data_IF_901135277233
#
_entry.id   IF_901135277233
#
_cell.length_a   1.000
_cell.length_b   1.000
_cell.length_c   1.000
_cell.angle_alpha   90.00
_cell.angle_beta   90.00
_cell.angle_gamma   90.00
#
_symmetry.space_group_name_H-M   'P 1'
#
loop_
_entity.id
_entity.type
_entity.pdbx_description
1 polymer ?
#
# COMPACT_ATOMS: atom_id res chain seq x y z
N UNK A 1 64.13 4.76 41.36
CA UNK A 1 63.62 3.20 41.07
C UNK A 1 62.78 2.70 41.77
N UNK A 2 61.47 3.04 41.39
CA UNK A 2 60.20 2.91 42.25
C UNK A 2 59.51 1.96 41.04
N UNK A 3 59.56 0.63 40.68
CA UNK A 3 58.77 -0.08 40.18
C UNK A 3 57.15 0.16 39.99
N UNK A 4 56.64 0.73 38.89
CA UNK A 4 55.41 0.67 38.42
C UNK A 4 55.32 -0.89 38.64
N UNK A 5 54.49 -1.41 39.63
CA UNK A 5 53.52 -2.64 39.43
C UNK A 5 52.64 -2.89 38.56
N UNK A 6 52.62 -3.53 37.81
CA UNK A 6 51.37 -3.48 37.10
C UNK A 6 50.29 -4.21 37.61
N UNK A 7 49.60 -3.56 37.81
CA UNK A 7 47.92 -4.57 38.54
C UNK A 7 47.50 -5.63 37.76
N UNK A 8 47.67 -6.66 37.80
CA UNK A 8 46.90 -7.90 37.05
C UNK A 8 46.01 -7.94 36.58
N UNK A 9 45.11 -7.91 35.62
CA UNK A 9 44.08 -7.74 34.71
C UNK A 9 43.23 -8.93 35.19
N UNK A 10 42.05 -8.97 35.87
CA UNK A 10 41.74 -9.82 37.01
C UNK A 10 41.13 -11.19 35.78
N UNK A 11 41.29 -12.45 35.93
CA UNK A 11 41.24 -13.49 34.79
C UNK A 11 39.59 -13.15 34.18
N UNK A 12 39.24 -13.59 33.05
CA UNK A 12 37.73 -13.70 32.36
C UNK A 12 36.85 -14.42 33.50
N UNK A 13 37.57 -15.65 34.01
CA UNK A 13 36.73 -17.04 35.02
C UNK A 13 36.55 -16.11 36.53
N UNK A 14 37.25 -15.26 37.03
CA UNK A 14 37.12 -14.45 37.94
C UNK A 14 35.96 -13.68 37.80
N UNK A 15 35.79 -12.57 36.70
CA UNK A 15 34.71 -12.27 36.09
C UNK A 15 33.61 -12.74 36.08
N UNK A 16 33.19 -14.05 35.66
CA UNK A 16 32.20 -14.58 35.63
C UNK A 16 31.20 -15.58 37.07
N UNK A 17 32.60 -15.50 37.84
CA UNK A 17 32.22 -15.80 39.66
C UNK A 17 31.29 -14.57 40.24
N UNK A 18 31.41 -13.64 39.43
CA UNK A 18 31.12 -12.24 40.20
C UNK A 18 30.19 -11.75 39.46
N UNK A 19 29.44 -12.05 38.33
CA UNK A 19 28.50 -11.75 37.43
C UNK A 19 27.10 -12.68 38.07
N UNK A 20 26.00 -11.59 38.71
CA UNK A 20 24.65 -12.30 38.72
C UNK A 20 24.10 -13.18 37.98
N UNK A 21 22.91 -14.17 38.08
CA UNK A 21 22.61 -14.27 37.25
C UNK A 21 21.24 -13.04 36.79
N UNK A 22 21.36 -11.98 37.93
CA UNK A 22 20.39 -11.07 37.38
C UNK A 22 21.43 -10.30 36.10
N UNK A 23 22.52 -9.88 36.26
CA UNK A 23 23.30 -9.72 34.86
C UNK A 23 23.24 -10.11 33.92
N UNK A 24 23.05 -11.50 33.88
CA UNK A 24 22.80 -12.65 32.58
C UNK A 24 21.71 -12.09 32.22
N UNK A 25 20.71 -12.15 32.74
CA UNK A 25 18.93 -11.87 32.71
C UNK A 25 18.82 -10.31 32.08
N UNK A 26 19.48 -9.53 32.28
CA UNK A 26 19.42 -8.32 32.45
C UNK A 26 20.13 -8.35 30.57
N UNK A 27 21.25 -8.78 30.24
CA UNK A 27 21.96 -8.71 29.64
C UNK A 27 21.40 -9.45 28.01
N UNK A 28 21.01 -10.70 28.53
CA UNK A 28 19.34 -11.18 27.23
C UNK A 28 18.55 -10.42 27.30
N UNK A 29 18.11 -9.65 27.99
CA UNK A 29 16.80 -9.11 27.90
C UNK A 29 17.29 -7.02 27.12
N UNK A 30 18.08 -7.44 27.62
CA UNK A 30 19.07 -6.01 26.75
C UNK A 30 18.95 -6.13 24.81
N UNK A 31 19.83 -7.23 24.86
CA UNK A 31 20.11 -8.48 23.72
C UNK A 31 18.65 -8.58 22.70
N UNK A 32 17.71 -8.72 23.46
CA UNK A 32 16.38 -8.93 22.36
C UNK A 32 15.71 -7.58 22.34
N UNK A 33 15.67 -6.69 23.14
CA UNK A 33 15.13 -5.32 23.12
C UNK A 33 15.85 -4.68 21.85
N UNK A 34 17.26 -5.36 21.37
CA UNK A 34 18.18 -4.80 20.37
C UNK A 34 17.48 -5.75 19.13
N UNK A 35 17.51 -6.06 19.46
CA UNK A 35 16.66 -7.32 18.07
C UNK A 35 15.90 -6.98 17.56
N UNK A 36 14.65 -6.50 18.55
CA UNK A 36 13.34 -5.97 18.34
C UNK A 36 13.41 -4.76 17.57
N UNK A 37 13.94 -3.76 18.13
CA UNK A 37 14.24 -2.33 17.01
C UNK A 37 15.18 -2.83 15.91
N UNK A 38 16.23 -3.83 15.78
CA UNK A 38 16.94 -3.91 14.58
C UNK A 38 15.23 -4.21 13.43
N UNK A 39 15.07 -5.44 14.15
CA UNK A 39 14.00 -6.21 13.24
C UNK A 39 12.80 -4.53 13.00
N UNK A 40 12.16 -4.15 14.03
CA UNK A 40 11.31 -2.54 13.50
C UNK A 40 12.44 -1.87 12.52
N UNK A 41 13.09 -1.26 12.75
CA UNK A 41 13.97 -0.93 11.78
C UNK A 41 14.43 -1.27 10.25
N UNK A 42 14.05 -2.41 10.15
CA UNK A 42 14.48 -2.58 8.76
C UNK A 42 13.17 -3.14 8.41
N UNK A 43 12.05 -3.33 8.46
CA UNK A 43 10.88 -3.44 8.19
C UNK A 43 10.35 -2.04 8.04
N UNK A 44 10.82 -0.91 8.47
CA UNK A 44 10.38 0.30 8.33
C UNK A 44 11.31 0.98 6.73
N UNK A 45 12.32 0.66 6.77
CA UNK A 45 13.51 0.48 5.55
C UNK A 45 12.56 -0.45 4.52
N UNK A 46 12.24 -1.13 4.92
CA UNK A 46 11.70 -2.26 3.31
C UNK A 46 10.43 -1.87 3.30
N UNK A 47 9.16 -1.31 3.98
CA UNK A 47 8.34 -0.91 3.57
C UNK A 47 8.64 0.64 3.00
N UNK A 48 9.05 1.58 3.38
CA UNK A 48 9.60 2.93 2.84
C UNK A 48 10.30 2.51 1.46
N UNK A 49 11.01 1.41 1.10
CA UNK A 49 11.26 1.08 -0.38
C UNK A 49 10.03 1.02 -1.17
N UNK A 50 9.66 0.26 -0.38
CA UNK A 50 8.21 -0.53 -0.67
C UNK A 50 7.21 0.66 -1.66
N UNK A 51 7.00 1.80 -0.61
CA UNK A 51 5.71 2.36 -0.09
C UNK A 51 6.58 3.65 -2.30
N UNK A 52 7.86 3.88 -1.64
CA UNK A 52 8.87 4.55 -2.86
C UNK A 52 8.13 3.98 -3.93
N UNK A 53 8.39 2.71 -4.61
CA UNK A 53 8.15 1.74 -5.84
C UNK A 53 7.33 1.88 -5.73
N UNK A 54 5.68 1.42 -5.17
CA UNK A 54 4.82 1.58 -5.27
C UNK A 54 3.94 3.35 -5.64
N UNK A 55 4.51 3.84 -4.58
CA UNK A 55 4.35 5.58 -4.92
C UNK A 55 4.75 6.17 -6.26
N UNK A 56 6.13 6.04 -6.78
CA UNK A 56 6.49 6.00 -8.14
C UNK A 56 5.66 4.89 -9.40
N UNK A 57 5.13 3.70 -9.49
CA UNK A 57 4.25 3.04 -9.79
C UNK A 57 2.82 3.88 -10.10
N UNK A 58 2.44 3.90 -9.08
CA UNK A 58 1.17 5.01 -9.01
C UNK A 58 1.31 6.33 -9.64
N UNK A 59 2.17 7.05 -9.54
CA UNK A 59 2.50 8.25 -10.02
C UNK A 59 2.65 8.13 -11.60
N UNK A 60 3.70 7.32 -11.97
CA UNK A 60 3.53 6.86 -13.72
C UNK A 60 2.28 6.05 -13.95
N UNK A 61 1.63 5.97 -13.77
CA UNK A 61 0.22 4.95 -13.79
C UNK A 61 -0.66 6.24 -13.98
N UNK A 62 -0.60 7.01 -12.75
CA UNK A 62 -2.07 8.06 -12.63
C UNK A 62 -1.39 9.53 -14.11
N UNK A 63 0.20 9.48 -14.01
CA UNK A 63 0.37 10.36 -15.11
C UNK A 63 0.11 10.18 -16.60
N UNK A 64 0.39 8.78 -16.89
CA UNK A 64 -0.27 7.69 -18.42
C UNK A 64 -1.12 7.92 -18.56
N UNK A 65 -2.84 7.66 -17.28
CA UNK A 65 -3.41 7.81 -17.46
C UNK A 65 -4.02 9.27 -18.15
N UNK A 66 -4.01 10.28 -17.26
CA UNK A 66 -4.42 11.84 -17.60
C UNK A 66 -2.81 12.09 -19.12
N UNK A 67 -2.28 11.39 -19.20
CA UNK A 67 -1.33 11.86 -20.55
C UNK A 67 -2.55 10.94 -21.88
N UNK A 68 -3.03 9.90 -21.71
CA UNK A 68 -4.23 9.44 -22.54
C UNK A 68 -5.22 9.98 -23.04
N UNK A 69 -5.74 10.70 -21.92
CA UNK A 69 -7.13 11.85 -21.76
C UNK A 69 -7.00 12.77 -22.55
N UNK A 70 -5.66 13.56 -22.15
CA UNK A 70 -5.17 14.58 -22.87
C UNK A 70 -4.88 14.35 -24.43
N UNK A 71 -4.49 13.46 -24.55
CA UNK A 71 -4.10 12.70 -26.30
C UNK A 71 -5.76 12.48 -27.46
N UNK A 72 -6.65 11.89 -26.11
CA UNK A 72 -7.33 11.39 -26.79
C UNK A 72 -8.63 12.87 -27.17
N UNK A 73 -8.57 13.33 -26.25
CA UNK A 73 -9.23 15.22 -26.20
C UNK A 73 -8.42 15.68 -27.75
N UNK A 74 -6.74 15.81 -27.60
CA UNK A 74 -6.67 16.57 -28.82
C UNK A 74 -6.51 15.69 -30.31
N UNK A 75 -7.19 14.10 -30.51
CA UNK A 75 -7.38 13.36 -31.18
C UNK A 75 -8.89 13.84 -31.54
N UNK A 76 -9.50 13.90 -30.60
CA UNK A 76 -11.22 14.87 -30.94
C UNK A 76 -11.35 16.31 -31.71
N UNK A 77 -10.77 16.63 -30.92
CA UNK A 77 -10.40 18.13 -31.67
C UNK A 77 -10.37 18.05 -33.11
N UNK A 78 -8.86 17.53 -33.56
CA UNK A 78 -8.51 17.10 -34.52
C UNK A 78 -9.43 16.58 -35.65
N UNK A 79 -9.95 15.49 -34.95
CA UNK A 79 -10.92 14.47 -36.18
C UNK A 79 -12.08 15.44 -36.49
N UNK A 80 -12.60 16.43 -35.14
CA UNK A 80 -13.60 17.47 -35.36
C UNK A 80 -13.58 18.48 -36.73
N UNK A 81 -11.89 19.39 -36.78
CA UNK A 81 -11.71 19.88 -37.14
C UNK A 81 -11.32 19.27 -38.87
N UNK A 82 -10.48 18.26 -38.98
CA UNK A 82 -10.77 17.72 -40.20
C UNK A 82 -11.58 16.86 -40.75
N UNK A 83 -12.59 16.07 -40.29
CA UNK A 83 -14.20 16.39 -40.62
C UNK A 83 -14.63 17.79 -41.19
N UNK A 84 -14.77 18.76 -40.36
CA UNK A 84 -15.15 20.32 -40.47
C UNK A 84 -14.99 20.71 -41.94
N UNK A 85 -13.79 20.32 -42.27
CA UNK A 85 -13.45 20.89 -43.82
C UNK A 85 -14.17 20.00 -44.98
N UNK A 86 -14.81 18.91 -44.64
CA UNK A 86 -15.25 17.84 -45.44
C UNK A 86 -16.88 18.11 -45.80
N UNK A 87 -17.53 18.18 -44.94
CA UNK A 87 -19.10 18.52 -44.17
C UNK A 87 -19.34 19.43 -43.24
N UNK A 88 -18.24 20.04 -42.67
CA UNK A 88 -19.09 21.35 -41.83
C UNK A 88 -18.78 21.03 -40.52
N UNK A 89 -18.91 22.08 -39.49
CA UNK A 89 -17.87 22.09 -38.49
C UNK A 89 -19.34 20.98 -37.30
N UNK A 90 -20.78 21.89 -38.19
CA UNK A 90 -22.29 20.95 -37.25
C UNK A 90 -22.06 19.46 -37.21
N UNK A 91 -21.93 18.85 -38.80
CA UNK A 91 -22.03 17.52 -38.83
C UNK A 91 -21.11 16.40 -38.59
N UNK A 92 -19.54 17.54 -38.28
CA UNK A 92 -18.29 16.26 -37.62
C UNK A 92 -18.69 16.64 -36.56
N UNK A 93 -19.41 17.34 -35.55
CA UNK A 93 -19.85 17.33 -34.10
C UNK A 93 -20.58 16.22 -33.56
N UNK A 94 -21.60 15.84 -34.47
CA UNK A 94 -22.44 14.54 -34.41
C UNK A 94 -21.76 13.32 -34.58
N UNK A 95 -20.38 13.24 -35.71
CA UNK A 95 -19.82 11.91 -36.21
C UNK A 95 -19.40 11.91 -34.97
N UNK A 96 -18.65 12.68 -34.13
CA UNK A 96 -17.69 12.68 -32.77
C UNK A 96 -18.60 11.93 -31.70
N UNK A 97 -19.67 13.02 -31.56
CA UNK A 97 -19.92 12.45 -30.69
C UNK A 97 -20.73 10.87 -30.64
N UNK A 98 -20.72 10.88 -31.62
CA UNK A 98 -21.67 9.28 -32.11
C UNK A 98 -20.55 8.38 -31.66
N UNK A 99 -19.13 8.66 -32.13
CA UNK A 99 -17.99 7.78 -32.13
C UNK A 99 -17.69 7.24 -30.67
N UNK A 100 -17.90 8.48 -29.67
CA UNK A 100 -18.02 8.51 -28.27
C UNK A 100 -18.53 7.51 -28.10
N UNK A 101 -19.56 8.31 -27.81
CA UNK A 101 -21.35 7.49 -27.50
C UNK A 101 -20.91 5.51 -28.13
N UNK A 102 -20.55 5.30 -29.08
CA UNK A 102 -20.57 3.83 -29.40
C UNK A 102 -18.72 3.57 -28.65
N UNK A 103 -17.87 3.91 -28.05
CA UNK A 103 -16.75 4.01 -27.37
C UNK A 103 -17.24 3.79 -25.95
N UNK A 104 -18.13 4.61 -25.22
CA UNK A 104 -18.99 4.45 -24.06
C UNK A 104 -19.78 3.21 -24.03
N UNK A 105 -20.40 2.62 -24.83
CA UNK A 105 -21.15 1.78 -24.73
C UNK A 105 -20.49 0.23 -24.35
N UNK A 106 -19.63 0.50 -25.22
CA UNK A 106 -18.76 -0.97 -25.22
C UNK A 106 -18.04 -0.99 -23.96
N UNK A 107 -17.08 0.12 -23.46
CA UNK A 107 -16.41 0.58 -22.43
C UNK A 107 -17.78 0.05 -21.07
N UNK A 108 -18.61 0.55 -20.86
CA UNK A 108 -20.01 0.17 -20.28
C UNK A 108 -19.92 -1.14 -19.94
N UNK A 109 -20.18 -1.81 -21.31
CA UNK A 109 -20.97 -3.55 -21.24
C UNK A 109 -19.30 -4.18 -21.01
N UNK A 110 -18.12 -3.95 -20.70
CA UNK A 110 -16.92 -4.54 -20.67
C UNK A 110 -17.07 -4.21 -19.57
N UNK A 111 -16.92 -3.25 -18.62
CA UNK A 111 -16.98 -2.96 -17.42
C UNK A 111 -17.88 -3.30 -16.46
N UNK A 112 -19.04 -3.25 -16.99
CA UNK A 112 -20.04 -4.16 -16.71
C UNK A 112 -19.80 -5.72 -16.42
N UNK A 113 -19.27 -6.18 -17.34
CA UNK A 113 -19.15 -7.79 -17.41
C UNK A 113 -17.68 -8.29 -16.62
N UNK A 114 -16.94 -7.27 -16.45
CA UNK A 114 -15.76 -7.62 -15.62
C UNK A 114 -16.35 -7.73 -14.25
N UNK A 115 -17.03 -6.22 -13.74
CA UNK A 115 -17.44 -6.22 -12.65
C UNK A 115 -18.59 -7.17 -12.10
N UNK A 116 -18.95 -7.82 -12.82
CA UNK A 116 -20.12 -9.51 -12.65
C UNK A 116 -19.33 -10.45 -12.63
N UNK A 117 -18.19 -10.57 -12.99
CA UNK A 117 -16.96 -11.69 -13.11
C UNK A 117 -16.32 -11.53 -11.87
N UNK A 118 -16.29 -10.47 -11.24
CA UNK A 118 -15.66 -10.79 -9.61
C UNK A 118 -16.42 -11.05 -8.94
N UNK A 119 -16.82 -12.98 -8.84
CA UNK A 119 -17.29 -12.85 -7.68
C UNK A 119 -16.71 -12.76 -6.53
N UNK A 120 -16.52 -12.04 -5.55
CA UNK A 120 -16.52 -11.15 -4.27
C UNK A 120 -16.21 -9.99 -4.10
N UNK A 121 -17.12 -9.11 -4.17
CA UNK A 121 -18.09 -8.39 -3.45
C UNK A 121 -18.21 -9.66 -2.01
N UNK A 122 -17.56 -9.42 -1.16
CA UNK A 122 -17.36 -10.11 -0.25
C UNK A 122 -18.73 -10.44 0.39
N UNK A 123 -19.50 -11.20 0.67
CA UNK A 123 -20.79 -11.52 1.53
C UNK A 123 -20.80 -11.00 3.09
N UNK A 124 -19.57 -10.56 3.21
CA UNK A 124 -19.23 -10.29 4.51
C UNK A 124 -19.95 -8.59 5.25
N UNK A 125 -20.61 -8.19 4.52
CA UNK A 125 -21.77 -6.72 4.81
C UNK A 125 -22.70 -7.34 4.82
N UNK A 126 -23.40 -8.52 4.03
CA UNK A 126 -24.82 -8.97 4.67
C UNK A 126 -24.55 -10.12 5.99
N UNK A 127 -23.76 -10.75 5.79
CA UNK A 127 -23.21 -11.77 7.29
C UNK A 127 -22.95 -10.73 8.63
N UNK A 128 -22.73 -9.12 8.30
CA UNK A 128 -22.32 -8.54 9.41
C UNK A 128 -23.81 -8.14 9.79
N UNK A 129 -24.43 -7.88 9.14
CA UNK A 129 -26.32 -7.65 9.45
C UNK A 129 -26.89 -8.79 10.02
N UNK A 130 -25.93 -10.05 9.70
CA UNK A 130 -26.88 -11.18 10.59
C UNK A 130 -26.14 -11.69 11.92
N UNK A 131 -25.71 -10.37 12.74
CA UNK A 131 -25.27 -10.78 13.96
C UNK A 131 -26.50 -11.01 14.87
N UNK A 132 -27.05 -12.01 15.63
CA UNK A 132 -28.00 -11.78 16.13
C UNK A 132 -28.29 -11.09 17.27
N UNK A 133 -29.14 -10.72 17.96
CA UNK A 133 -29.68 -9.92 19.33
C UNK A 133 -29.00 -10.72 20.36
N UNK A 134 -28.47 -12.43 20.13
CA UNK A 134 -28.19 -12.91 21.12
C UNK A 134 -27.35 -12.75 21.68
N UNK A 135 -25.78 -11.77 21.02
CA UNK A 135 -24.93 -10.96 22.07
C UNK A 135 -25.52 -9.79 23.31
N UNK A 136 -26.86 -9.75 23.60
CA UNK A 136 -27.10 -9.41 24.69
C UNK A 136 -26.09 -9.81 25.80
N UNK A 137 -24.83 -9.02 26.20
CA UNK A 137 -24.57 -10.10 27.79
C UNK A 137 -25.54 -9.51 28.99
N UNK A 138 -26.91 -10.28 28.97
CA UNK A 138 -27.72 -10.19 30.07
C UNK A 138 -26.88 -10.59 31.68
N UNK A 139 -25.97 -9.97 31.75
CA UNK A 139 -25.24 -10.45 32.97
C UNK A 139 -24.82 -9.35 33.86
N UNK A 140 -25.72 -8.32 34.42
CA UNK A 140 -26.13 -7.30 35.39
C UNK A 140 -27.35 -7.38 36.25
N UNK A 141 -27.31 -8.54 36.97
CA UNK A 141 -28.35 -8.78 37.59
C UNK A 141 -28.20 -10.38 38.65
N UNK A 142 -27.39 -9.84 39.87
CA UNK A 142 -27.32 -10.04 40.92
C UNK A 142 -26.51 -10.32 42.15
#
# INVERSE_FOLDING_TARGET
MGAHRAAAEPTPGERAGSTSLGDLLGEVSRDLSTLIRQEMALAKAELKESAGKAGKGAGLLGGAGYAALMAVLFLSIALWWALGTLIGNGWSGVIVAVIWGVIAAILFAVGRKSLKQVDGAPETVDSLKQIPETLKPNGAGR
#
